data_IF_088212194637
#
_entry.id   IF_088212194637
#
_cell.length_a   1.000
_cell.length_b   1.000
_cell.length_c   1.000
_cell.angle_alpha   90.00
_cell.angle_beta   90.00
_cell.angle_gamma   90.00
#
_symmetry.space_group_name_H-M   'P 1'
#
loop_
_entity.id
_entity.type
_entity.pdbx_description
1 polymer ?
#
# COMPACT_ATOMS: atom_id res chain seq x y z
N UNK A 1 2.73 10.81 16.72
CA UNK A 1 1.32 9.59 16.37
C UNK A 1 1.86 8.48 15.22
N UNK A 2 1.42 7.51 15.50
CA UNK A 2 2.23 6.58 14.58
C UNK A 2 0.75 6.10 13.58
N UNK A 3 1.59 5.64 12.39
CA UNK A 3 0.40 5.47 11.01
C UNK A 3 0.64 4.60 10.17
N UNK A 4 0.29 3.45 9.87
CA UNK A 4 0.73 2.67 8.34
C UNK A 4 0.43 3.49 7.09
N UNK A 5 1.12 3.32 6.14
CA UNK A 5 0.99 3.76 5.02
C UNK A 5 0.59 3.24 3.68
N UNK A 6 -0.30 3.52 3.19
CA UNK A 6 -1.06 3.20 2.15
C UNK A 6 0.53 3.08 0.94
N UNK A 7 0.85 2.23 0.48
CA UNK A 7 1.97 1.98 -0.06
C UNK A 7 1.59 1.28 -1.83
N UNK A 8 2.27 1.48 -2.57
CA UNK A 8 1.84 1.19 -3.89
C UNK A 8 3.38 1.03 -4.87
N UNK A 9 4.52 1.50 -4.25
CA UNK A 9 5.96 1.36 -4.92
C UNK A 9 6.11 2.40 -5.70
N UNK A 10 4.78 3.21 -6.64
CA UNK A 10 4.69 4.39 -7.12
C UNK A 10 5.48 5.74 -6.58
N UNK A 11 6.30 6.79 -7.57
CA UNK A 11 6.62 8.17 -6.74
C UNK A 11 6.03 8.96 -5.80
N UNK A 12 4.28 8.31 -6.39
CA UNK A 12 3.33 9.35 -4.97
C UNK A 12 3.61 8.88 -3.76
N UNK A 13 2.99 7.38 -3.55
CA UNK A 13 3.35 6.63 -2.29
C UNK A 13 4.84 6.58 -1.55
N UNK A 14 5.94 6.87 -2.45
CA UNK A 14 6.93 7.47 -1.70
C UNK A 14 7.24 8.52 -1.32
N UNK A 15 6.98 9.97 -2.07
CA UNK A 15 6.75 11.15 -1.66
C UNK A 15 5.67 10.78 -0.54
N UNK A 16 4.86 10.80 -0.29
CA UNK A 16 3.80 10.64 0.30
C UNK A 16 4.18 10.10 1.81
N UNK A 17 5.37 8.88 2.03
CA UNK A 17 5.67 8.35 3.07
C UNK A 17 6.89 9.37 3.48
N UNK A 18 7.70 9.66 2.68
CA UNK A 18 8.66 10.63 2.84
C UNK A 18 8.18 12.22 3.82
N UNK A 19 7.06 12.81 3.22
CA UNK A 19 6.57 13.80 3.81
C UNK A 19 5.95 13.68 5.21
N UNK A 20 5.16 12.67 5.46
CA UNK A 20 4.83 11.85 6.64
C UNK A 20 5.96 11.56 7.83
N UNK A 21 7.62 11.46 7.09
CA UNK A 21 8.11 10.82 8.50
C UNK A 21 8.83 12.28 8.40
N UNK A 22 9.03 13.16 7.66
CA UNK A 22 9.60 14.35 7.47
C UNK A 22 8.38 15.41 8.66
N UNK A 23 7.23 14.67 9.09
CA UNK A 23 6.31 15.92 9.73
C UNK A 23 6.31 14.80 11.17
N UNK A 24 7.12 14.35 11.52
CA UNK A 24 7.40 13.81 12.32
C UNK A 24 6.52 11.95 12.72
N UNK A 25 5.48 11.50 11.90
CA UNK A 25 4.62 10.64 11.91
C UNK A 25 5.90 9.25 12.00
N UNK A 26 5.31 8.63 13.09
CA UNK A 26 6.27 6.98 13.11
C UNK A 26 5.55 5.95 12.13
N UNK A 27 5.75 5.90 10.88
CA UNK A 27 5.52 4.82 9.87
C UNK A 27 5.89 3.81 10.23
N UNK A 28 4.82 2.67 10.92
CA UNK A 28 5.36 1.60 11.33
C UNK A 28 5.04 0.20 10.28
N UNK A 29 4.54 1.04 9.48
CA UNK A 29 4.54 -0.05 8.60
C UNK A 29 3.84 0.49 7.12
N UNK A 30 3.92 -0.47 5.87
CA UNK A 30 3.49 -0.06 4.97
C UNK A 30 1.82 -0.97 4.65
N UNK A 31 1.21 -0.77 4.14
CA UNK A 31 0.01 -1.89 3.60
C UNK A 31 -0.32 -1.39 1.76
N UNK A 32 -0.07 -2.63 0.98
CA UNK A 32 -0.43 -2.65 -0.35
C UNK A 32 -1.39 -3.31 -0.66
N UNK A 33 -2.45 -2.91 -1.24
CA UNK A 33 -3.67 -3.57 -1.90
C UNK A 33 -3.15 -4.67 -2.98
N UNK A 34 -3.27 -5.93 -3.21
CA UNK A 34 -2.51 -7.25 -4.58
C UNK A 34 -4.15 -7.19 -5.10
N UNK A 35 -4.36 -6.32 -6.02
CA UNK A 35 -5.43 -7.19 -7.21
C UNK A 35 -5.07 -8.26 -8.07
N UNK A 36 -6.21 -8.89 -7.89
CA UNK A 36 -5.79 -10.32 -8.72
C UNK A 36 -6.24 -10.12 -10.19
N UNK A 37 -6.91 -8.47 -10.56
CA UNK A 37 -7.00 -7.85 -11.94
C UNK A 37 -5.69 -7.17 -12.42
N UNK A 38 -5.29 -7.26 -13.18
CA UNK A 38 -4.83 -5.74 -13.79
C UNK A 38 -5.80 -4.79 -14.29
N UNK A 39 -7.07 -5.19 -14.66
CA UNK A 39 -8.09 -4.29 -15.00
C UNK A 39 -8.77 -3.63 -13.40
N UNK A 40 -8.18 -3.94 -12.21
CA UNK A 40 -8.62 -3.00 -10.87
C UNK A 40 -8.95 -1.61 -11.28
N UNK A 41 -9.55 -1.35 -11.02
CA UNK A 41 -10.49 0.08 -11.17
C UNK A 41 -9.78 1.48 -10.13
N UNK A 42 -9.42 1.21 -8.89
CA UNK A 42 -8.88 1.74 -7.49
C UNK A 42 -7.32 1.62 -7.44
N UNK A 43 -7.54 0.52 -7.65
CA UNK A 43 -5.88 0.24 -7.10
C UNK A 43 -4.71 -0.29 -7.51
N UNK A 44 -3.41 0.15 -8.00
CA UNK A 44 -2.21 -0.01 -8.71
C UNK A 44 -2.02 -1.53 -9.14
N UNK A 45 -1.94 -2.46 -9.91
CA UNK A 45 -1.56 -3.65 -10.17
C UNK A 45 0.02 -3.82 -10.67
N UNK A 46 0.39 -3.08 -11.43
CA UNK A 46 1.79 -3.04 -12.12
C UNK A 46 2.62 -2.97 -11.37
N UNK A 47 3.63 -4.20 -11.11
CA UNK A 47 4.93 -4.47 -10.29
C UNK A 47 4.50 -4.16 -8.63
N UNK A 48 3.48 -4.18 -8.50
CA UNK A 48 3.26 -4.53 -7.13
C UNK A 48 3.42 -4.96 -6.27
N UNK A 49 4.05 -5.99 -6.33
CA UNK A 49 4.49 -7.25 -5.63
C UNK A 49 5.98 -7.03 -5.48
N UNK A 50 6.62 -6.09 -6.29
CA UNK A 50 8.25 -5.58 -5.73
C UNK A 50 8.23 -4.74 -4.75
N UNK A 51 7.30 -4.32 -4.26
CA UNK A 51 7.02 -3.05 -3.08
C UNK A 51 7.83 -3.94 -2.23
N UNK A 52 7.62 -5.00 -1.72
CA UNK A 52 8.28 -6.08 -0.85
C UNK A 52 9.27 -5.88 -0.79
N UNK A 53 10.40 -5.25 -2.25
CA UNK A 53 11.72 -4.96 -1.80
C UNK A 53 12.05 -3.40 -1.26
N UNK A 54 11.19 -3.07 -1.47
CA UNK A 54 11.30 -1.45 -0.73
C UNK A 54 11.09 -1.62 0.41
N UNK A 55 9.86 -2.21 1.09
CA UNK A 55 9.66 -2.36 2.89
C UNK A 55 11.32 -3.06 3.39
N UNK A 56 11.97 -4.21 2.43
CA UNK A 56 13.02 -4.56 2.81
C UNK A 56 14.19 -3.41 3.02
N UNK A 57 14.05 -2.66 1.52
CA UNK A 57 15.48 -1.76 1.87
C UNK A 57 15.09 -0.55 2.80
N UNK A 58 13.84 -0.47 3.58
CA UNK A 58 13.90 0.69 3.99
C UNK A 58 13.42 -0.03 5.63
N UNK A 59 13.85 -1.05 5.72
CA UNK A 59 13.50 -1.61 7.11
C UNK A 59 12.13 -1.67 7.86
N UNK A 60 11.16 -1.18 6.79
CA UNK A 60 9.89 -1.82 7.42
C UNK A 60 9.00 -2.55 6.70
N UNK A 61 7.97 -2.97 7.84
CA UNK A 61 7.15 -3.99 7.83
C UNK A 61 6.31 -3.93 6.54
N UNK A 62 5.74 -4.77 5.87
CA UNK A 62 4.82 -4.88 4.82
C UNK A 62 3.57 -5.60 4.86
N UNK A 63 2.56 -5.30 4.53
CA UNK A 63 1.13 -6.38 4.45
C UNK A 63 0.96 -5.96 2.98
N UNK A 64 0.60 -7.02 2.60
CA UNK A 64 -0.75 -7.19 1.04
C UNK A 64 -2.04 -7.64 2.01
N UNK A 65 -2.61 -6.62 1.55
CA UNK A 65 -4.39 -7.38 1.06
C UNK A 65 -4.75 -7.41 -0.13
N UNK A 66 -5.10 -9.03 -0.54
CA UNK A 66 -5.51 -9.57 -1.78
C UNK A 66 -6.96 -8.69 -2.24
N UNK A 67 -7.36 -7.81 -3.61
CA UNK A 67 -8.40 -7.51 -3.73
C UNK A 67 -8.66 -8.20 -4.94
N UNK A 68 -10.31 -8.24 -5.11
CA UNK A 68 -10.71 -8.84 -6.29
C UNK A 68 -10.25 -7.80 -7.61
N UNK A 69 -10.66 -6.51 -7.77
CA UNK A 69 -10.28 -5.80 -8.42
C UNK A 69 -11.65 -5.63 -9.22
N UNK A 70 -12.79 -5.59 -8.38
CA UNK A 70 -14.44 -5.53 -8.91
C UNK A 70 -14.42 -4.42 -8.24
N UNK A 71 -14.72 -3.31 -9.58
CA UNK A 71 -15.24 -1.72 -8.99
C UNK A 71 -16.07 -2.00 -7.98
N UNK A 72 -15.72 -1.02 -6.93
CA UNK A 72 -16.42 -0.61 -5.67
C UNK A 72 -16.25 -1.86 -4.87
N UNK A 73 -16.73 -3.30 -5.01
CA UNK A 73 -16.02 -4.33 -3.68
C UNK A 73 -14.69 -4.55 -4.01
N UNK A 74 -13.45 -4.25 -4.58
CA UNK A 74 -12.14 -3.84 -4.10
C UNK A 74 -11.83 -3.09 -2.57
N UNK A 75 -12.81 -1.82 -2.54
CA UNK A 75 -12.40 -0.56 -1.77
C UNK A 75 -12.87 -1.40 -0.42
N UNK A 76 -14.37 -2.13 -0.34
CA UNK A 76 -14.78 -3.20 0.50
C UNK A 76 -13.75 -4.43 1.22
N UNK A 77 -13.59 -4.94 -0.24
CA UNK A 77 -12.16 -5.91 0.36
C UNK A 77 -10.99 -5.42 1.40
N UNK A 78 -10.59 -4.28 0.41
CA UNK A 78 -9.78 -3.53 0.68
C UNK A 78 -9.63 -2.82 2.42
N UNK A 79 -10.85 -2.52 2.38
CA UNK A 79 -11.29 -1.37 4.11
C UNK A 79 -11.20 -2.61 5.28
N UNK A 80 -11.63 -4.25 4.87
CA UNK A 80 -12.48 -5.19 5.51
C UNK A 80 -10.77 -5.59 6.13
N UNK A 81 -9.71 -5.69 5.09
CA UNK A 81 -8.23 -6.06 5.52
C UNK A 81 -7.74 -5.47 6.37
N UNK A 82 -8.15 -4.47 6.65
CA UNK A 82 -7.32 -3.19 7.08
C UNK A 82 -7.70 -3.51 8.53
N UNK A 83 -8.64 -4.10 9.12
CA UNK A 83 -9.22 -4.36 10.42
C UNK A 83 -8.18 -5.61 11.44
#
# INVERSE_FOLDING_TARGET
MSAIALYTGGKDSHYALMKALEEGIEVVGLVTALPMSIESWMFHAVNIKWTELHAKAMGIKQYFIEVSGVKEREIDEFTEGLK
#
